data_IF_437733489580
#
_entry.id   IF_437733489580
#
_cell.length_a   1.000
_cell.length_b   1.000
_cell.length_c   1.000
_cell.angle_alpha   90.00
_cell.angle_beta   90.00
_cell.angle_gamma   90.00
#
_symmetry.space_group_name_H-M   'P 1'
#
loop_
_entity.id
_entity.type
_entity.pdbx_description
1 polymer ?
#
# COMPACT_ATOMS: atom_id res chain seq x y z
N UNK A 1 -75.27 63.12 -19.98
CA UNK A 1 -74.44 62.83 -20.95
C UNK A 1 -73.28 62.49 -20.56
N UNK A 2 -72.45 63.07 -19.60
CA UNK A 2 -71.68 63.23 -19.05
C UNK A 2 -71.23 62.24 -17.97
N UNK A 3 -71.72 61.70 -16.88
CA UNK A 3 -71.79 61.26 -15.94
C UNK A 3 -71.62 59.52 -16.65
N UNK A 4 -72.74 59.44 -17.23
CA UNK A 4 -72.93 57.90 -17.75
C UNK A 4 -71.53 57.56 -18.65
N UNK A 5 -70.47 58.20 -19.27
CA UNK A 5 -69.76 57.95 -19.99
C UNK A 5 -68.40 57.83 -19.34
N UNK A 6 -68.42 58.75 -17.32
CA UNK A 6 -67.95 58.19 -16.51
C UNK A 6 -67.83 56.90 -15.85
N UNK A 7 -68.64 56.87 -15.74
CA UNK A 7 -68.92 54.96 -14.86
C UNK A 7 -68.44 53.97 -16.18
N UNK A 8 -68.78 54.04 -17.26
CA UNK A 8 -69.07 53.55 -18.56
C UNK A 8 -67.26 53.18 -18.50
N UNK A 9 -66.58 54.13 -18.43
CA UNK A 9 -64.94 54.12 -18.20
C UNK A 9 -64.47 53.34 -17.13
N UNK A 10 -64.85 54.01 -16.10
CA UNK A 10 -64.76 53.34 -14.68
C UNK A 10 -64.78 51.62 -14.56
N UNK A 11 -65.98 51.13 -15.04
CA UNK A 11 -66.21 49.99 -15.14
C UNK A 11 -65.29 49.00 -16.32
N UNK A 12 -65.17 49.44 -17.15
CA UNK A 12 -64.17 49.22 -18.24
C UNK A 12 -62.34 48.78 -17.49
N UNK A 13 -62.45 50.05 -17.12
CA UNK A 13 -61.41 49.45 -16.59
C UNK A 13 -60.92 48.54 -15.40
N UNK A 14 -61.83 49.09 -14.54
CA UNK A 14 -61.71 47.46 -13.08
C UNK A 14 -62.09 46.25 -13.67
N UNK A 15 -62.74 46.09 -14.88
CA UNK A 15 -62.59 44.94 -15.52
C UNK A 15 -61.29 44.58 -16.29
N UNK A 16 -60.41 45.29 -16.04
CA UNK A 16 -59.12 45.40 -16.70
C UNK A 16 -58.03 44.92 -16.02
N UNK A 17 -58.36 45.70 -14.99
CA UNK A 17 -57.76 45.21 -13.44
C UNK A 17 -57.68 43.98 -13.00
N UNK A 18 -59.17 43.85 -12.83
CA UNK A 18 -59.45 42.70 -11.98
C UNK A 18 -59.00 41.31 -13.51
N UNK A 19 -59.09 41.21 -15.04
CA UNK A 19 -58.39 40.65 -15.60
C UNK A 19 -57.23 40.42 -15.84
N UNK A 20 -55.95 41.24 -15.64
CA UNK A 20 -54.61 41.72 -15.12
C UNK A 20 -54.55 40.76 -13.96
N UNK A 21 -54.89 41.03 -13.05
CA UNK A 21 -54.72 40.54 -11.67
C UNK A 21 -55.16 38.51 -11.42
N UNK A 22 -56.18 38.53 -12.49
CA UNK A 22 -56.59 36.82 -12.59
C UNK A 22 -55.55 36.29 -13.56
N UNK A 23 -54.80 36.90 -14.37
CA UNK A 23 -53.82 36.23 -15.44
C UNK A 23 -52.66 36.50 -13.93
N UNK A 24 -52.16 37.25 -13.38
CA UNK A 24 -50.55 36.95 -12.22
C UNK A 24 -51.22 36.09 -11.45
N UNK A 25 -52.42 35.77 -10.92
CA UNK A 25 -52.81 34.63 -10.03
C UNK A 25 -52.59 33.45 -10.60
N UNK A 26 -52.83 33.45 -12.07
CA UNK A 26 -52.85 31.92 -12.56
C UNK A 26 -51.47 31.65 -13.01
N UNK A 27 -50.60 32.70 -13.12
CA UNK A 27 -48.80 32.43 -13.57
C UNK A 27 -48.21 32.61 -12.36
N UNK A 28 -48.36 33.06 -11.51
CA UNK A 28 -47.54 33.05 -10.10
C UNK A 28 -47.57 31.27 -9.61
N UNK A 29 -48.01 30.30 -9.81
CA UNK A 29 -47.70 28.57 -9.55
C UNK A 29 -46.86 28.15 -10.70
N UNK A 30 -46.71 28.53 -12.01
CA UNK A 30 -46.47 27.75 -12.90
C UNK A 30 -44.87 28.56 -13.09
N UNK A 31 -44.63 29.96 -12.53
CA UNK A 31 -43.55 30.16 -12.12
C UNK A 31 -42.08 29.88 -11.00
N UNK A 32 -43.64 29.34 -9.94
CA UNK A 32 -42.55 28.98 -8.87
C UNK A 32 -42.00 27.39 -9.33
N UNK A 33 -43.33 26.78 -9.94
CA UNK A 33 -42.89 25.23 -10.23
C UNK A 33 -41.42 25.48 -10.99
N UNK A 34 -41.28 26.46 -11.94
CA UNK A 34 -40.44 26.70 -12.87
C UNK A 34 -38.79 27.29 -11.89
N UNK A 35 -39.32 27.67 -10.90
CA UNK A 35 -37.93 28.28 -10.28
C UNK A 35 -37.41 27.16 -9.11
N UNK A 36 -38.52 26.18 -8.97
CA UNK A 36 -38.04 25.00 -7.74
C UNK A 36 -37.40 24.05 -8.80
N UNK A 37 -37.81 23.58 -10.21
CA UNK A 37 -37.52 22.80 -11.13
C UNK A 37 -36.26 23.39 -11.25
N UNK A 38 -35.80 24.70 -11.46
CA UNK A 38 -34.58 25.36 -11.74
C UNK A 38 -33.47 25.30 -10.56
N UNK A 39 -33.81 24.75 -9.97
CA UNK A 39 -33.10 25.18 -7.91
C UNK A 39 -33.07 23.99 -7.76
N UNK A 40 -34.01 23.01 -8.10
CA UNK A 40 -33.56 21.28 -8.70
C UNK A 40 -32.57 20.94 -9.17
N UNK A 41 -32.80 21.26 -10.62
CA UNK A 41 -31.35 21.06 -11.57
C UNK A 41 -29.90 21.76 -11.06
N UNK A 42 -30.01 23.15 -11.01
CA UNK A 42 -29.22 23.76 -10.83
C UNK A 42 -28.31 22.94 -8.97
N UNK A 43 -28.72 22.64 -8.02
CA UNK A 43 -28.19 21.65 -7.03
C UNK A 43 -27.70 20.52 -7.15
N UNK A 44 -28.96 19.97 -8.64
CA UNK A 44 -28.41 18.62 -9.18
C UNK A 44 -27.09 18.57 -9.77
N UNK A 45 -27.05 19.62 -10.57
CA UNK A 45 -25.42 20.22 -11.87
C UNK A 45 -24.48 20.27 -10.68
N UNK A 46 -24.25 20.86 -9.62
CA UNK A 46 -23.27 21.45 -9.11
C UNK A 46 -23.03 20.72 -8.05
N UNK A 47 -23.72 19.21 -6.97
CA UNK A 47 -23.52 18.51 -6.88
C UNK A 47 -22.80 17.25 -7.76
N UNK A 48 -23.33 16.92 -8.80
CA UNK A 48 -22.59 16.61 -9.72
C UNK A 48 -21.62 16.90 -10.33
N UNK A 49 -21.34 18.32 -10.29
CA UNK A 49 -20.34 19.02 -10.80
C UNK A 49 -18.66 19.36 -10.11
N UNK A 50 -18.87 18.83 -8.74
CA UNK A 50 -18.30 19.00 -7.49
C UNK A 50 -17.65 18.03 -6.99
N UNK A 51 -17.13 17.09 -7.57
CA UNK A 51 -16.50 15.80 -7.24
C UNK A 51 -15.32 15.60 -8.17
N UNK A 52 -14.72 16.91 -8.36
CA UNK A 52 -13.29 16.65 -8.86
C UNK A 52 -12.30 15.22 -7.82
N UNK A 53 -12.67 14.31 -8.65
CA UNK A 53 -11.67 13.17 -8.02
C UNK A 53 -9.98 14.05 -8.10
N UNK A 54 -9.80 14.46 -6.47
CA UNK A 54 -8.05 14.77 -6.13
C UNK A 54 -7.25 13.44 -6.78
N UNK A 55 -6.64 13.44 -7.67
CA UNK A 55 -5.94 12.47 -8.06
C UNK A 55 -4.89 12.05 -7.20
N UNK A 56 -5.09 10.56 -6.28
CA UNK A 56 -4.58 10.11 -5.50
C UNK A 56 -2.82 10.27 -5.47
N UNK A 57 -2.29 10.60 -4.40
CA UNK A 57 -0.91 10.64 -4.66
C UNK A 57 -0.23 9.27 -4.90
N UNK A 58 0.86 9.16 -5.65
CA UNK A 58 1.78 8.05 -5.59
C UNK A 58 2.92 7.87 -4.92
N UNK A 59 2.43 6.55 -4.23
CA UNK A 59 3.75 6.21 -3.15
C UNK A 59 4.33 4.69 -3.55
N UNK A 60 5.80 4.80 -3.43
CA UNK A 60 6.42 3.62 -3.89
C UNK A 60 7.04 3.34 -2.62
N UNK A 61 6.90 2.17 -2.02
CA UNK A 61 7.26 1.61 -0.87
C UNK A 61 7.96 0.98 -1.49
N UNK A 62 9.69 0.63 -0.98
CA UNK A 62 10.63 -0.59 -1.45
C UNK A 62 11.01 -1.19 -0.22
N UNK A 63 11.02 -2.77 -0.84
CA UNK A 63 10.63 -3.49 0.49
C UNK A 63 9.37 -4.14 0.94
N UNK A 64 8.82 -5.68 0.57
CA UNK A 64 7.46 -5.92 1.23
C UNK A 64 7.88 -6.87 2.41
N UNK A 65 8.92 -6.54 3.73
CA UNK A 65 8.97 -7.04 4.57
C UNK A 65 8.08 -6.13 6.12
N UNK A 66 7.83 -6.27 7.11
CA UNK A 66 7.19 -5.92 8.33
C UNK A 66 7.13 -4.48 7.67
N UNK A 67 7.89 -3.22 8.17
CA UNK A 67 7.88 -2.23 7.97
C UNK A 67 7.31 -1.84 6.02
N UNK A 68 7.65 -2.29 5.38
CA UNK A 68 6.82 -1.75 4.13
C UNK A 68 5.67 -2.24 3.71
N UNK A 69 5.54 -3.63 4.35
CA UNK A 69 4.02 -4.03 4.17
C UNK A 69 2.55 -3.25 5.13
N UNK A 70 3.10 -3.26 6.02
CA UNK A 70 2.45 -2.13 7.38
C UNK A 70 2.12 -1.00 6.79
N UNK A 71 2.96 -0.21 6.29
CA UNK A 71 2.94 1.29 6.06
C UNK A 71 1.97 1.04 4.74
N UNK A 72 2.47 0.15 3.98
CA UNK A 72 1.59 0.02 2.92
C UNK A 72 -0.11 0.10 3.04
N UNK A 73 -0.30 -1.37 4.05
CA UNK A 73 -1.72 -1.09 4.42
C UNK A 73 -2.51 0.35 4.56
N UNK A 74 -1.23 1.21 5.34
CA UNK A 74 -2.10 2.29 5.88
C UNK A 74 -2.20 3.70 4.66
N UNK A 75 -1.10 3.51 4.27
CA UNK A 75 -0.99 4.52 2.83
C UNK A 75 -1.80 4.35 2.12
N UNK A 76 -2.32 2.76 1.56
CA UNK A 76 -3.29 2.76 0.44
C UNK A 76 -4.95 3.19 1.10
N UNK A 77 -5.08 3.60 1.95
CA UNK A 77 -6.41 4.74 2.16
C UNK A 77 -6.79 5.66 1.73
N UNK A 78 -4.92 6.17 1.48
CA UNK A 78 -5.03 7.60 1.44
C UNK A 78 -4.43 8.13 -0.37
N UNK A 79 -3.93 7.06 -0.49
CA UNK A 79 -3.00 7.10 -1.73
C UNK A 79 -2.50 6.03 -2.65
N UNK A 80 -2.58 5.94 -4.11
CA UNK A 80 -2.07 4.71 -5.01
C UNK A 80 -0.64 4.21 -4.48
N UNK A 81 -0.74 3.12 -3.89
CA UNK A 81 0.77 2.36 -3.60
C UNK A 81 0.96 1.49 -4.23
N UNK A 82 2.43 1.43 -4.40
CA UNK A 82 3.35 0.35 -5.01
C UNK A 82 4.11 -0.21 -4.39
N UNK A 83 4.23 -1.39 -4.31
CA UNK A 83 5.35 -1.98 -3.62
C UNK A 83 6.36 -2.37 -4.53
N UNK A 84 7.60 -2.72 -4.13
CA UNK A 84 8.70 -3.14 -5.36
C UNK A 84 9.42 -4.00 -4.32
N UNK A 85 9.52 -5.40 -4.94
CA UNK A 85 9.91 -5.99 -4.16
C UNK A 85 11.02 -7.68 -4.94
N UNK A 86 12.11 -7.54 -4.31
CA UNK A 86 13.19 -8.70 -5.35
C UNK A 86 12.45 -9.63 -5.09
N UNK A 87 12.14 -10.05 -3.77
CA UNK A 87 11.72 -11.65 -3.60
C UNK A 87 10.39 -11.67 -3.66
N UNK A 88 9.38 -13.20 -4.18
CA UNK A 88 8.30 -13.52 -4.59
C UNK A 88 7.34 -14.19 -2.98
N UNK A 89 7.77 -13.47 -1.73
CA UNK A 89 7.89 -14.09 -0.23
C UNK A 89 8.27 -13.40 0.54
N UNK A 90 7.32 -13.61 1.53
CA UNK A 90 7.53 -12.81 3.08
C UNK A 90 8.77 -13.90 4.07
N UNK A 91 9.63 -13.40 4.73
CA UNK A 91 10.13 -14.24 5.88
C UNK A 91 9.63 -13.73 7.14
N UNK A 92 9.37 -14.33 7.77
CA UNK A 92 9.12 -13.66 9.22
C UNK A 92 10.68 -14.12 10.19
N UNK A 93 12.01 -13.05 9.50
CA UNK A 93 12.90 -13.35 9.89
C UNK A 93 13.38 -13.53 11.68
N UNK A 94 12.54 -12.79 12.54
CA UNK A 94 12.98 -13.44 14.05
C UNK A 94 13.41 -14.83 14.47
N UNK A 95 12.30 -15.57 13.95
CA UNK A 95 12.07 -17.23 14.27
C UNK A 95 13.25 -18.13 13.45
N UNK A 96 13.40 -17.33 12.43
CA UNK A 96 14.27 -18.22 11.39
C UNK A 96 15.91 -18.94 11.86
N UNK A 97 16.13 -18.77 13.45
CA UNK A 97 17.42 -19.10 14.53
C UNK A 97 16.88 -20.45 14.09
N UNK A 98 15.84 -21.18 14.69
CA UNK A 98 15.42 -22.08 14.41
C UNK A 98 15.62 -23.21 13.23
N UNK A 99 15.58 -22.74 12.05
CA UNK A 99 15.80 -23.21 11.09
C UNK A 99 17.24 -24.06 10.73
N UNK A 100 18.35 -23.55 11.88
CA UNK A 100 19.57 -24.03 11.78
C UNK A 100 19.32 -25.14 12.18
N UNK A 101 18.64 -25.93 13.19
CA UNK A 101 18.19 -26.85 13.80
C UNK A 101 16.85 -27.91 13.40
N UNK A 102 16.44 -27.17 12.55
CA UNK A 102 15.38 -28.06 12.39
C UNK A 102 14.57 -27.11 10.84
N UNK A 103 14.93 -27.43 9.45
CA UNK A 103 14.56 -26.38 8.45
C UNK A 103 13.27 -26.66 8.24
N UNK A 104 12.56 -27.32 8.41
CA UNK A 104 10.92 -27.70 8.36
C UNK A 104 10.31 -26.68 8.86
N UNK A 105 10.90 -25.71 9.71
CA UNK A 105 10.44 -24.74 10.27
C UNK A 105 10.07 -23.42 9.75
N UNK A 106 11.09 -23.55 8.77
CA UNK A 106 11.05 -22.46 7.34
C UNK A 106 9.63 -22.30 7.13
N UNK A 107 8.59 -23.32 6.88
CA UNK A 107 7.41 -22.76 6.22
C UNK A 107 6.20 -22.43 6.85
N UNK A 108 6.30 -22.46 8.15
CA UNK A 108 5.38 -21.93 9.75
C UNK A 108 5.76 -20.05 9.61
N UNK A 109 7.08 -19.87 9.25
CA UNK A 109 7.55 -18.14 9.26
C UNK A 109 7.54 -17.36 7.58
N UNK A 110 7.52 -18.26 6.56
CA UNK A 110 7.27 -18.34 5.28
C UNK A 110 6.29 -18.12 4.46
N UNK A 111 5.26 -17.30 3.54
CA UNK A 111 4.21 -17.31 2.78
C UNK A 111 4.70 -16.22 1.65
N UNK A 112 3.97 -16.59 0.79
CA UNK A 112 3.73 -16.03 -0.80
C UNK A 112 3.61 -14.39 -0.87
N UNK A 113 4.34 -13.62 -1.55
CA UNK A 113 3.74 -12.49 -1.52
C UNK A 113 2.67 -12.18 -2.66
N UNK A 114 1.46 -12.75 -2.38
CA UNK A 114 -0.03 -12.52 -3.63
C UNK A 114 -0.88 -11.53 -2.04
N UNK A 115 -0.22 -10.62 -2.23
CA UNK A 115 -1.20 -9.53 -1.28
C UNK A 115 -1.78 -8.27 -2.18
N UNK A 116 -3.47 -8.81 -2.31
CA UNK A 116 -4.61 -7.41 -2.59
C UNK A 116 -4.20 -6.70 -1.66
N UNK A 117 -5.05 -5.78 -1.16
CA UNK A 117 -5.48 -4.59 -3.42
C UNK A 117 -4.15 -3.75 -3.35
N UNK A 118 -2.41 -4.21 -2.73
CA UNK A 118 -1.26 -3.55 -3.12
C UNK A 118 -0.99 -3.88 -4.48
N UNK A 119 -0.33 -2.90 -5.37
CA UNK A 119 0.33 -3.56 -6.62
C UNK A 119 1.62 -4.18 -6.27
N UNK A 120 1.71 -5.28 -6.07
CA UNK A 120 3.31 -5.24 -5.72
C UNK A 120 4.04 -5.96 -7.27
N UNK A 121 5.08 -4.85 -7.33
CA UNK A 121 6.42 -5.19 -8.59
C UNK A 121 7.06 -6.09 -8.26
N UNK A 122 7.52 -7.38 -8.84
CA UNK A 122 8.47 -7.49 -8.64
C UNK A 122 9.99 -7.64 -9.30
N UNK A 123 10.93 -7.20 -8.23
CA UNK A 123 11.84 -6.30 -9.24
C UNK A 123 13.16 -6.00 -8.36
N UNK A 124 14.03 -5.72 -8.57
CA UNK A 124 15.38 -5.04 -8.02
C UNK A 124 15.89 -4.22 -8.47
N UNK A 125 15.63 -2.96 -7.34
CA UNK A 125 15.88 -1.30 -6.93
C UNK A 125 17.03 -1.39 -7.16
N UNK A 126 17.83 -0.70 -7.60
CA UNK A 126 19.40 -0.77 -8.47
C UNK A 126 19.38 1.52 -8.37
N UNK A 127 18.60 2.42 -8.41
CA UNK A 127 18.75 3.58 -7.83
C UNK A 127 17.51 4.33 -7.84
N UNK A 128 17.33 5.26 -6.84
CA UNK A 128 16.23 5.92 -6.28
C UNK A 128 16.76 7.45 -6.87
N UNK A 129 15.67 8.04 -7.28
CA UNK A 129 16.30 9.17 -8.05
C UNK A 129 15.52 10.15 -7.35
N UNK A 130 15.39 11.88 -7.93
CA UNK A 130 14.54 12.70 -7.44
C UNK A 130 12.90 11.85 -7.15
N UNK A 131 12.25 11.87 -8.27
CA UNK A 131 10.98 11.70 -8.36
C UNK A 131 10.69 9.93 -9.36
N UNK A 132 11.49 9.34 -9.24
CA UNK A 132 11.74 7.71 -9.66
C UNK A 132 12.65 6.64 -9.42
N UNK A 133 11.73 5.54 -9.29
CA UNK A 133 13.03 4.73 -8.70
C UNK A 133 13.47 4.13 -9.92
N UNK A 134 14.47 2.95 -9.97
CA UNK A 134 15.05 2.33 -11.36
C UNK A 134 15.56 1.28 -11.07
N UNK A 135 14.73 0.36 -11.46
CA UNK A 135 13.89 -1.19 -11.48
C UNK A 135 14.52 -2.26 -11.95
N UNK A 136 15.22 -2.76 -11.65
CA UNK A 136 15.63 -4.05 -12.67
C UNK A 136 14.94 -5.33 -12.70
N UNK A 137 14.49 -5.93 -13.93
CA UNK A 137 13.19 -7.08 -14.13
C UNK A 137 14.05 -8.05 -14.53
N UNK A 138 13.73 -9.15 -13.95
CA UNK A 138 14.15 -10.79 -14.88
C UNK A 138 12.85 -10.84 -15.82
N UNK A 139 12.97 -11.07 -17.10
CA UNK A 139 11.59 -11.23 -17.90
C UNK A 139 12.39 -12.16 -18.90
N UNK A 140 12.49 -13.33 -18.90
CA UNK A 140 12.45 -14.61 -19.05
C UNK A 140 14.48 -15.02 -19.60
N UNK A 141 14.83 -14.44 -18.49
CA UNK A 141 16.53 -14.46 -18.91
C UNK A 141 17.07 -12.86 -18.86
N UNK A 142 16.63 -12.03 -19.72
CA UNK A 142 16.87 -10.77 -20.40
C UNK A 142 16.65 -9.43 -18.95
N UNK A 143 17.26 -9.04 -18.90
CA UNK A 143 17.39 -7.68 -17.96
C UNK A 143 16.64 -6.48 -18.25
N UNK A 144 15.57 -6.55 -18.46
CA UNK A 144 15.05 -5.08 -18.26
C UNK A 144 15.11 -4.23 -17.33
N UNK A 145 15.41 -2.77 -17.64
CA UNK A 145 15.02 -1.66 -16.57
C UNK A 145 13.53 -1.19 -16.92
N UNK A 146 12.90 -0.20 -15.92
CA UNK A 146 11.98 0.66 -15.61
C UNK A 146 12.40 1.54 -14.33
N UNK A 147 11.65 2.47 -15.22
CA UNK A 147 11.44 3.44 -14.12
C UNK A 147 9.98 3.53 -13.67
N UNK A 148 9.63 3.66 -12.34
CA UNK A 148 8.72 3.84 -11.82
C UNK A 148 8.64 5.14 -11.01
N UNK A 149 7.64 6.12 -11.18
CA UNK A 149 7.44 7.54 -11.02
C UNK A 149 6.44 7.90 -9.62
N UNK A 150 7.02 8.49 -8.53
CA UNK A 150 6.71 8.73 -7.11
C UNK A 150 6.29 10.24 -6.94
N UNK A 151 5.11 10.39 -5.96
CA UNK A 151 5.13 12.17 -5.49
C UNK A 151 6.36 11.73 -4.00
N UNK A 152 5.80 9.82 -3.35
CA UNK A 152 6.99 10.00 -2.22
C UNK A 152 7.45 8.31 -2.32
N UNK A 153 8.81 8.43 -1.86
CA UNK A 153 9.20 7.24 -1.85
C UNK A 153 9.60 6.81 -0.54
N UNK A 154 8.97 5.58 -0.21
CA UNK A 154 9.57 4.80 1.21
C UNK A 154 10.46 3.82 1.31
N UNK A 155 11.38 4.00 2.38
CA UNK A 155 12.59 2.91 2.06
C UNK A 155 12.64 2.16 3.25
N UNK A 156 12.19 0.46 3.04
CA UNK A 156 11.88 -0.52 3.88
C UNK A 156 12.55 -1.86 3.67
N UNK A 157 13.89 -1.40 2.72
CA UNK A 157 14.64 -2.41 2.45
C UNK A 157 15.71 -3.62 3.42
N UNK A 158 15.54 -3.11 4.88
CA UNK A 158 15.94 -3.62 5.23
C UNK A 158 17.40 -3.46 4.76
N UNK A 159 18.28 -4.48 5.84
CA UNK A 159 19.90 -4.58 5.92
C UNK A 159 20.27 -6.05 5.48
N UNK A 160 21.59 -5.70 4.74
CA UNK A 160 22.59 -7.44 4.55
C UNK A 160 23.97 -7.33 5.24
N UNK A 161 23.65 -9.05 5.31
CA UNK A 161 25.04 -9.17 5.86
C UNK A 161 25.47 -10.62 5.13
N UNK A 162 26.64 -10.90 5.52
CA UNK A 162 27.08 -12.19 5.46
C UNK A 162 27.02 -13.67 6.02
N UNK A 163 26.12 -14.55 5.66
CA UNK A 163 25.36 -15.72 6.25
C UNK A 163 24.18 -16.16 6.00
N UNK A 164 23.32 -16.72 6.48
CA UNK A 164 22.04 -17.32 6.30
C UNK A 164 20.92 -16.74 6.87
N UNK A 165 21.01 -15.88 7.94
CA UNK A 165 19.99 -15.38 8.88
C UNK A 165 19.18 -14.31 7.80
N UNK A 166 19.80 -13.71 7.33
CA UNK A 166 18.70 -13.22 6.01
C UNK A 166 19.14 -13.96 4.83
N UNK A 167 17.96 -14.07 4.13
CA UNK A 167 17.84 -13.86 2.87
C UNK A 167 18.74 -13.16 1.78
N UNK A 168 19.81 -13.98 1.11
CA UNK A 168 20.83 -13.44 -0.07
C UNK A 168 19.73 -13.27 -1.36
N UNK A 169 20.83 -12.18 -1.99
CA UNK A 169 20.03 -11.58 -3.13
C UNK A 169 19.46 -12.51 -3.95
N UNK A 170 20.15 -13.45 -4.05
CA UNK A 170 20.03 -14.79 -5.30
C UNK A 170 18.93 -16.02 -5.02
N UNK A 171 18.31 -15.43 -3.21
CA UNK A 171 17.38 -16.47 -3.01
C UNK A 171 15.97 -15.60 -2.95
N UNK A 172 15.32 -15.64 -4.73
CA UNK A 172 14.20 -14.96 -4.77
C UNK A 172 12.98 -15.79 -4.37
N UNK A 173 13.31 -16.91 -4.15
CA UNK A 173 11.70 -17.95 -3.91
C UNK A 173 12.09 -18.74 -2.75
N UNK A 174 10.86 -18.98 -2.04
CA UNK A 174 10.52 -19.82 -0.96
C UNK A 174 11.55 -21.35 -0.95
N UNK A 175 11.69 -21.62 -2.42
CA UNK A 175 12.26 -22.90 -2.46
C UNK A 175 13.48 -22.51 -2.61
N UNK A 176 14.19 -21.60 -3.26
CA UNK A 176 15.56 -21.30 -2.88
C UNK A 176 16.00 -21.24 -1.56
N UNK A 177 15.22 -20.71 -0.87
CA UNK A 177 15.05 -20.21 0.50
C UNK A 177 15.32 -21.80 1.44
N UNK A 178 14.21 -22.06 1.21
CA UNK A 178 14.24 -23.98 2.08
C UNK A 178 15.63 -24.73 1.91
N UNK A 179 16.13 -24.49 0.33
CA UNK A 179 17.64 -25.36 0.18
C UNK A 179 18.34 -24.67 1.00
N UNK A 180 19.09 -23.22 1.73
CA UNK A 180 20.02 -22.67 2.45
C UNK A 180 19.60 -23.31 3.55
N UNK A 181 18.27 -23.38 4.23
CA UNK A 181 18.32 -24.02 5.36
C UNK A 181 18.56 -25.51 5.60
N UNK A 182 18.15 -26.39 4.45
CA UNK A 182 18.68 -27.54 4.62
C UNK A 182 20.06 -27.70 4.44
N UNK A 183 20.70 -26.87 3.45
CA UNK A 183 21.94 -26.78 3.72
C UNK A 183 22.89 -26.58 5.13
N UNK A 184 22.53 -25.52 6.12
CA UNK A 184 23.22 -25.13 6.83
C UNK A 184 22.71 -26.24 8.00
N UNK A 185 21.47 -26.79 8.25
CA UNK A 185 21.18 -27.50 8.90
C UNK A 185 21.93 -28.56 9.15
N UNK A 186 22.55 -29.69 7.43
CA UNK A 186 23.48 -30.47 7.05
C UNK A 186 25.22 -30.26 8.00
N UNK A 187 25.25 -28.86 7.62
CA UNK A 187 26.58 -28.37 8.28
C UNK A 187 26.76 -28.59 9.32
N UNK A 188 25.36 -28.45 10.07
CA UNK A 188 25.55 -27.82 11.67
C UNK A 188 25.55 -29.31 12.34
N UNK A 189 24.66 -30.37 11.65
CA UNK A 189 25.25 -31.62 12.43
C UNK A 189 26.19 -32.38 11.66
N UNK A 190 26.91 -32.00 10.79
CA UNK A 190 28.02 -33.04 10.73
C UNK A 190 29.69 -32.31 11.53
N UNK A 191 29.45 -30.92 11.75
CA UNK A 191 30.46 -30.34 12.55
C UNK A 191 30.20 -30.49 13.84
N UNK A 192 31.37 -30.51 14.51
CA UNK A 192 31.30 -31.76 15.73
C UNK A 192 31.75 -30.47 16.96
N UNK A 193 31.72 -28.74 16.53
CA UNK A 193 31.49 -27.98 17.03
C UNK A 193 30.69 -26.47 16.67
N UNK A 194 30.59 -26.01 17.38
CA UNK A 194 29.98 -24.03 16.77
C UNK A 194 30.35 -23.49 16.88
N UNK A 195 31.03 -22.31 16.32
CA UNK A 195 31.27 -20.72 16.79
C UNK A 195 30.40 -20.01 16.60
N UNK A 196 29.64 -19.27 17.43
CA UNK A 196 28.54 -18.43 17.36
C UNK A 196 29.52 -16.99 17.50
N UNK A 197 29.65 -16.18 16.30
CA UNK A 197 30.20 -15.12 16.57
C UNK A 197 29.52 -13.61 16.60
N UNK A 198 29.17 -13.04 17.69
CA UNK A 198 28.66 -12.04 18.33
C UNK A 198 26.94 -12.41 19.45
N UNK A 199 27.40 -12.43 20.65
CA UNK A 199 26.40 -12.49 21.97
C UNK A 199 25.89 -11.26 22.05
N UNK A 200 24.92 -10.87 20.74
CA UNK A 200 23.75 -9.78 21.19
C UNK A 200 22.61 -11.24 20.63
N UNK A 201 21.12 -10.62 20.91
CA UNK A 201 19.90 -11.81 20.72
C UNK A 201 20.14 -12.04 19.55
N UNK A 202 20.84 -12.21 18.66
CA UNK A 202 20.00 -13.13 17.29
C UNK A 202 21.50 -14.26 17.86
N UNK A 203 22.63 -14.03 18.09
CA UNK A 203 23.89 -15.05 18.55
C UNK A 203 23.30 -15.51 19.97
N UNK A 204 22.14 -15.04 20.82
CA UNK A 204 22.11 -15.62 22.65
C UNK A 204 21.04 -16.91 22.04
N UNK A 205 19.74 -16.59 20.82
CA UNK A 205 19.04 -17.42 20.58
C UNK A 205 19.54 -18.45 19.77
N UNK A 206 20.50 -18.02 18.61
CA UNK A 206 21.26 -19.22 17.72
C UNK A 206 21.46 -20.69 19.11
N UNK A 207 22.63 -19.56 19.18
CA UNK A 207 23.19 -20.88 20.38
C UNK A 207 22.36 -21.53 21.74
N UNK A 208 21.89 -21.14 21.88
CA UNK A 208 20.60 -21.26 22.43
C UNK A 208 19.48 -22.85 21.82
N UNK A 209 19.33 -22.43 20.46
CA UNK A 209 18.75 -23.71 19.86
C UNK A 209 19.32 -24.69 19.88
N UNK A 210 21.00 -24.49 19.09
CA UNK A 210 21.98 -25.64 18.58
C UNK A 210 21.90 -26.08 20.33
N UNK A 211 22.23 -25.62 20.99
CA UNK A 211 22.29 -26.67 22.26
C UNK A 211 21.10 -27.68 23.04
N UNK A 212 19.57 -27.00 22.83
CA UNK A 212 18.50 -27.38 23.26
C UNK A 212 18.33 -28.93 22.32
N UNK A 213 18.73 -28.51 20.99
CA UNK A 213 18.24 -29.76 19.85
C UNK A 213 19.80 -30.81 20.05
N UNK A 214 20.62 -30.34 20.51
CA UNK A 214 22.28 -30.90 20.44
C UNK A 214 22.84 -30.66 21.73
N UNK A 215 22.44 -31.27 22.62
CA UNK A 215 23.59 -30.50 24.02
C UNK A 215 24.75 -31.46 24.18
N UNK A 216 25.16 -32.40 23.65
CA UNK A 216 26.49 -32.66 23.34
C UNK A 216 27.40 -32.02 22.45
N UNK A 217 27.27 -31.14 21.59
CA UNK A 217 27.31 -30.26 20.83
C UNK A 217 28.07 -29.20 21.47
N UNK A 218 29.74 -29.00 21.08
CA UNK A 218 30.03 -27.84 21.75
C UNK A 218 29.74 -26.47 21.19
N UNK A 219 28.94 -25.25 21.88
CA UNK A 219 29.00 -24.25 21.55
C UNK A 219 29.87 -22.95 21.71
N UNK A 220 30.69 -22.79 20.92
CA UNK A 220 31.59 -21.13 21.71
C UNK A 220 30.80 -20.18 21.39
N UNK A 221 30.48 -19.15 22.12
CA UNK A 221 29.80 -17.72 21.97
C UNK A 221 31.14 -16.68 22.06
N UNK A 222 31.58 -15.87 21.20
CA UNK A 222 32.15 -15.10 21.01
C UNK A 222 31.91 -13.66 21.28
N UNK A 223 32.02 -12.50 21.28
CA UNK A 223 32.12 -11.66 21.19
C UNK A 223 33.10 -10.10 21.73
N UNK A 224 33.21 -9.39 20.60
CA UNK A 224 34.55 -8.22 20.82
C UNK A 224 33.35 -7.19 21.87
N UNK A 225 34.36 -6.50 22.62
CA UNK A 225 34.11 -5.40 23.32
C UNK A 225 34.74 -4.10 21.81
N UNK A 226 33.61 -3.39 21.16
CA UNK A 226 34.58 -2.31 20.82
C UNK A 226 34.60 -1.16 21.59
N UNK A 227 36.41 -1.12 21.66
CA UNK A 227 37.14 -0.16 22.87
C UNK A 227 37.19 1.59 21.45
#
# INVERSE_FOLDING_TARGET
MGELLVEVVVLLLKGFLVSVDLLLLAVQPVMQKLGDLRRSWGVRNILHLKKEEKKKKKVVVIGASFAGLEASRHLSKHAEVTIIEERSFFEYTPGVLRCFVDPQHFYSLACSLHLPPCQIVTGHVTDVQAKQVVVEFDHGGEKQVREIPFDYCLLAMGSSYNGAIRPRREEKTMSCRAMTWMHENSKLQQAPSALVVGAGLVGVELAAEIIAVYPSKRVTLVYGTQV
#
